data_IF_370870819836
#
_entry.id   IF_370870819836
#
_cell.length_a   1.000
_cell.length_b   1.000
_cell.length_c   1.000
_cell.angle_alpha   90.00
_cell.angle_beta   90.00
_cell.angle_gamma   90.00
#
_symmetry.space_group_name_H-M   'P 1'
#
loop_
_entity.id
_entity.type
_entity.pdbx_description
1 polymer ?
#
# COMPACT_ATOMS: atom_id res chain seq x y z
N UNK A 1 9.01 -23.41 32.62
CA UNK A 1 9.51 -21.94 32.03
C UNK A 1 9.57 -21.12 33.10
N UNK A 2 10.77 -20.06 32.55
CA UNK A 2 11.35 -19.15 33.36
C UNK A 2 10.63 -17.84 33.02
N UNK A 3 10.19 -17.13 34.20
CA UNK A 3 9.10 -15.80 34.17
C UNK A 3 10.13 -15.29 33.27
N UNK A 4 11.67 -14.82 32.78
CA UNK A 4 12.08 -14.34 31.94
C UNK A 4 12.06 -14.56 30.51
N UNK A 5 11.55 -15.75 30.56
CA UNK A 5 11.73 -16.25 29.23
C UNK A 5 10.01 -15.72 28.52
N UNK A 6 8.86 -16.07 29.47
CA UNK A 6 7.94 -15.46 29.12
C UNK A 6 7.68 -14.14 28.32
N UNK A 7 8.60 -13.01 29.40
CA UNK A 7 8.69 -11.54 29.28
C UNK A 7 9.47 -11.45 27.99
N UNK A 8 10.35 -12.03 27.50
CA UNK A 8 11.16 -12.23 26.00
C UNK A 8 10.06 -12.62 25.04
N UNK A 9 9.52 -13.82 25.28
CA UNK A 9 8.57 -14.17 24.24
C UNK A 9 7.39 -13.31 24.05
N UNK A 10 7.01 -12.39 25.23
CA UNK A 10 6.04 -11.48 24.78
C UNK A 10 6.32 -10.33 24.33
N UNK A 11 7.21 -9.80 24.34
CA UNK A 11 7.53 -8.81 23.87
C UNK A 11 8.09 -9.14 21.70
N UNK A 12 9.01 -10.08 21.97
CA UNK A 12 8.71 -10.97 21.03
C UNK A 12 7.85 -11.11 19.90
N UNK A 13 6.69 -11.27 20.19
CA UNK A 13 5.57 -11.52 19.88
C UNK A 13 4.67 -10.29 19.12
N UNK A 14 4.80 -9.09 20.40
CA UNK A 14 4.30 -7.81 20.21
C UNK A 14 4.96 -6.65 19.26
N UNK A 15 6.09 -7.45 19.06
CA UNK A 15 6.94 -6.75 17.71
C UNK A 15 7.20 -6.89 16.49
N UNK A 16 6.45 -8.35 16.46
CA UNK A 16 6.36 -8.49 15.23
C UNK A 16 4.73 -8.51 14.71
N UNK A 17 3.75 -8.70 16.38
CA UNK A 17 2.77 -8.27 15.10
C UNK A 17 2.78 -6.30 15.20
N UNK A 18 3.64 -5.70 16.04
CA UNK A 18 3.74 -3.93 15.25
C UNK A 18 4.42 -3.93 13.69
N UNK A 19 4.92 -4.97 13.90
CA UNK A 19 5.82 -5.24 12.07
C UNK A 19 4.58 -5.19 11.38
N UNK A 20 3.38 -6.58 11.95
CA UNK A 20 2.79 -6.45 10.92
C UNK A 20 1.33 -5.47 11.12
N UNK A 21 1.21 -4.59 11.40
CA UNK A 21 0.58 -3.41 11.64
C UNK A 21 1.02 -2.15 10.81
N UNK A 22 2.38 -2.21 11.24
CA UNK A 22 3.37 -1.39 10.24
C UNK A 22 3.10 -1.68 8.68
N UNK A 23 2.85 -2.79 8.52
CA UNK A 23 3.05 -3.27 6.48
C UNK A 23 1.76 -2.48 5.63
N UNK A 24 2.22 -1.71 5.67
CA UNK A 24 1.79 -0.28 4.73
C UNK A 24 1.08 -1.12 3.51
N UNK A 25 1.98 -1.88 2.89
CA UNK A 25 2.14 -2.28 1.69
C UNK A 25 0.72 -3.34 1.50
N UNK A 26 0.98 -4.25 2.30
CA UNK A 26 -0.28 -5.53 2.71
C UNK A 26 -1.76 -4.65 3.24
N UNK A 27 -1.81 -3.94 3.57
CA UNK A 27 -2.62 -2.72 3.98
C UNK A 27 -3.30 -2.37 2.33
N UNK A 28 -2.80 -1.61 2.12
CA UNK A 28 -2.94 -0.70 0.44
C UNK A 28 -3.43 -1.80 -0.49
N UNK A 29 -2.98 -2.89 -0.66
CA UNK A 29 -3.30 -4.10 -1.58
C UNK A 29 -4.19 -5.14 -1.03
N UNK A 30 -4.36 -5.69 -0.17
CA UNK A 30 -5.60 -6.62 0.48
C UNK A 30 -5.80 -6.04 2.40
N UNK A 31 -6.47 -4.85 2.11
CA UNK A 31 -6.60 -4.28 3.70
C UNK A 31 -7.77 -5.05 4.79
N UNK A 32 -9.08 -5.30 3.84
CA UNK A 32 -9.78 -6.58 4.45
C UNK A 32 -8.69 -7.89 5.10
N UNK A 33 -8.24 -8.61 4.55
CA UNK A 33 -7.67 -9.62 4.69
C UNK A 33 -6.74 -9.52 5.56
N UNK A 34 -5.78 -8.38 5.86
CA UNK A 34 -4.44 -7.95 6.79
C UNK A 34 -5.45 -7.89 7.56
N UNK A 35 -6.07 -6.85 7.85
CA UNK A 35 -6.92 -6.91 9.25
C UNK A 35 -7.65 -7.98 10.09
N UNK A 36 -8.37 -8.66 8.98
CA UNK A 36 -8.59 -10.19 9.58
C UNK A 36 -7.84 -10.61 10.31
N UNK A 37 -6.36 -11.24 9.63
CA UNK A 37 -5.01 -12.00 9.75
C UNK A 37 -4.54 -11.18 11.29
N UNK A 38 -4.47 -9.71 11.25
CA UNK A 38 -4.31 -8.69 12.58
C UNK A 38 -5.29 -9.36 14.34
N UNK A 39 -6.46 -9.23 13.65
CA UNK A 39 -7.82 -9.50 14.54
C UNK A 39 -7.14 -10.93 15.25
N UNK A 40 -6.99 -11.99 14.29
CA UNK A 40 -6.96 -13.08 14.85
C UNK A 40 -5.76 -13.40 15.30
N UNK A 41 -4.58 -12.90 15.07
CA UNK A 41 -3.64 -12.95 15.59
C UNK A 41 -3.18 -12.17 17.14
N UNK A 42 -4.17 -11.38 17.91
CA UNK A 42 -4.67 -10.17 18.64
C UNK A 42 -5.62 -11.66 19.65
N UNK A 43 -6.54 -12.02 18.93
CA UNK A 43 -7.34 -13.37 19.21
C UNK A 43 -6.37 -14.42 20.27
N UNK A 44 -5.64 -14.63 19.31
CA UNK A 44 -4.63 -16.16 19.78
C UNK A 44 -3.39 -15.76 20.80
N UNK A 45 -2.57 -13.62 20.68
CA UNK A 45 -2.52 -13.63 22.07
C UNK A 45 -3.26 -13.28 23.55
N UNK A 46 -4.58 -13.50 23.12
CA UNK A 46 -5.30 -12.97 24.49
C UNK A 46 -5.81 -14.82 25.07
N UNK A 47 -5.67 -15.40 23.89
CA UNK A 47 -6.55 -16.80 24.35
C UNK A 47 -5.43 -17.42 25.38
N UNK A 48 -3.58 -17.32 24.77
CA UNK A 48 -2.56 -17.94 24.83
C UNK A 48 -2.24 -17.16 26.39
N UNK A 49 -2.87 -15.76 26.84
CA UNK A 49 -2.62 -14.89 28.05
C UNK A 49 -1.29 -14.58 27.45
N UNK A 50 -0.82 -14.30 26.53
CA UNK A 50 0.20 -13.25 26.38
C UNK A 50 -0.19 -12.06 26.59
N UNK A 51 -1.38 -11.34 26.79
CA UNK A 51 -2.00 -10.42 26.30
C UNK A 51 -3.32 -9.85 27.20
N UNK A 52 -3.61 -8.95 28.15
CA UNK A 52 -4.83 -9.08 28.45
C UNK A 52 -6.31 -8.19 28.00
N UNK A 53 -7.45 -8.66 28.86
CA UNK A 53 -8.76 -7.50 27.88
C UNK A 53 -7.85 -6.34 27.68
N UNK A 54 -7.06 -5.23 28.47
CA UNK A 54 -7.32 -4.08 27.97
C UNK A 54 -6.50 -3.66 27.08
N UNK A 55 -5.41 -4.67 26.74
CA UNK A 55 -4.56 -4.45 25.78
C UNK A 55 -4.59 -4.84 24.84
N UNK A 56 -5.68 -6.44 24.80
CA UNK A 56 -6.54 -6.29 23.60
C UNK A 56 -6.99 -5.61 22.64
N UNK A 57 -8.16 -4.76 23.54
CA UNK A 57 -8.56 -3.17 23.35
C UNK A 57 -7.86 -2.62 22.41
N UNK A 58 -6.86 -2.33 22.92
CA UNK A 58 -6.21 -1.29 22.60
C UNK A 58 -5.25 -1.24 20.73
N UNK A 59 -5.10 -2.98 20.86
CA UNK A 59 -4.64 -3.38 20.12
C UNK A 59 -5.79 -3.69 18.33
N UNK A 60 -7.03 -4.09 18.99
CA UNK A 60 -7.97 -3.81 18.15
C UNK A 60 -8.11 -2.35 17.73
N UNK A 61 -8.44 -1.42 18.94
CA UNK A 61 -8.40 0.00 18.29
C UNK A 61 -6.95 0.78 17.20
N UNK A 62 -5.94 0.18 17.08
CA UNK A 62 -5.14 0.28 16.66
C UNK A 62 -4.84 -0.13 15.25
N UNK A 63 -5.09 -1.96 14.93
CA UNK A 63 -5.51 -2.41 13.68
C UNK A 63 -7.03 -1.29 12.89
N UNK A 64 -7.69 -1.12 13.45
CA UNK A 64 -9.04 -0.58 13.14
C UNK A 64 -8.72 0.58 12.65
N UNK A 65 -7.71 1.47 13.16
CA UNK A 65 -7.49 2.71 12.60
C UNK A 65 -6.63 2.87 11.58
N UNK A 66 -5.50 1.45 11.62
CA UNK A 66 -4.66 1.36 10.01
C UNK A 66 -5.55 0.75 8.89
N UNK A 67 -6.76 -0.12 9.08
CA UNK A 67 -7.68 -0.60 8.51
C UNK A 67 -8.30 0.90 7.76
N UNK A 68 -9.05 1.61 8.46
CA UNK A 68 -9.96 2.70 8.42
C UNK A 68 -8.94 4.09 7.35
N UNK A 69 -8.30 3.72 7.62
CA UNK A 69 -6.91 4.93 6.84
C UNK A 69 -7.05 4.33 5.38
N UNK A 70 -6.21 2.94 5.27
CA UNK A 70 -6.13 2.45 3.85
C UNK A 70 -7.09 2.11 3.51
N UNK A 71 -8.49 1.73 3.87
CA UNK A 71 -9.87 1.83 2.50
C UNK A 71 -9.97 3.08 2.59
N UNK A 72 -10.33 4.16 3.36
CA UNK A 72 -10.39 5.48 2.94
C UNK A 72 -9.46 5.67 1.55
N UNK A 73 -7.81 5.63 1.62
CA UNK A 73 -6.75 5.77 0.70
C UNK A 73 -7.32 4.79 -0.35
N UNK A 74 -7.84 4.43 -0.29
CA UNK A 74 -7.87 3.12 -1.59
C UNK A 74 -9.37 3.51 -1.99
N UNK A 75 -10.27 4.19 -1.55
CA UNK A 75 -11.48 4.79 -2.72
C UNK A 75 -11.12 5.86 -3.00
N UNK A 76 -9.96 6.40 -2.76
CA UNK A 76 -9.59 8.08 -3.01
C UNK A 76 -9.12 7.72 -4.25
N UNK A 77 -7.90 6.53 -3.97
CA UNK A 77 -7.06 6.23 -5.26
C UNK A 77 -7.62 5.61 -6.63
N UNK A 78 -9.04 5.22 -6.47
CA UNK A 78 -9.84 4.80 -7.51
C UNK A 78 -10.75 6.25 -8.35
N UNK A 79 -10.16 7.29 -7.75
CA UNK A 79 -11.00 7.96 -8.04
C UNK A 79 -10.07 9.19 -8.35
N UNK A 80 -8.76 9.65 -7.88
CA UNK A 80 -7.59 10.24 -7.65
C UNK A 80 -6.31 9.95 -7.63
N UNK A 81 -5.45 10.30 -8.44
CA UNK A 81 -3.76 9.80 -8.20
C UNK A 81 -3.11 9.87 -7.31
N UNK A 82 -3.07 9.27 -6.84
CA UNK A 82 -2.34 8.84 -5.35
C UNK A 82 -0.72 8.34 -5.46
N UNK A 83 0.40 8.43 -5.45
CA UNK A 83 1.84 8.10 -5.49
C UNK A 83 2.01 7.29 -4.89
N UNK A 84 1.08 6.96 -3.77
CA UNK A 84 1.69 5.37 -3.32
C UNK A 84 0.84 4.34 -3.42
N UNK A 85 0.16 4.74 -4.31
CA UNK A 85 -0.17 3.56 -5.83
C UNK A 85 -0.10 3.17 -7.03
N UNK A 86 -0.07 1.61 -7.16
CA UNK A 86 0.58 1.35 -8.47
C UNK A 86 -0.49 1.35 -9.78
N UNK A 87 -0.45 2.34 -10.49
CA UNK A 87 -1.10 2.11 -11.53
C UNK A 87 -0.60 1.74 -12.76
N UNK A 88 -1.55 1.34 -14.09
CA UNK A 88 -1.17 1.04 -15.50
C UNK A 88 -1.65 2.26 -16.26
N UNK A 89 -0.62 3.05 -17.02
CA UNK A 89 -0.73 4.33 -18.08
C UNK A 89 -1.70 3.51 -19.27
N UNK A 90 -2.94 4.18 -19.97
CA UNK A 90 -3.49 3.65 -20.66
C UNK A 90 -3.78 4.48 -22.05
N UNK A 91 -3.42 4.41 -23.16
CA UNK A 91 -3.96 5.31 -24.25
C UNK A 91 -5.18 4.41 -24.74
N UNK A 92 -6.75 5.01 -24.67
CA UNK A 92 -7.66 3.88 -24.51
C UNK A 92 -7.82 3.00 -23.98
N UNK A 93 -7.57 1.54 -24.20
CA UNK A 93 -7.46 0.42 -23.92
C UNK A 93 -6.18 -0.13 -23.94
N UNK A 94 -4.85 0.35 -24.94
CA UNK A 94 -3.29 0.47 -24.84
C UNK A 94 -2.80 0.60 -23.40
N UNK A 95 -2.30 -0.46 -23.03
CA UNK A 95 -0.90 0.00 -22.02
C UNK A 95 -0.04 0.68 -22.42
N UNK A 96 0.14 1.54 -22.21
CA UNK A 96 1.67 1.97 -22.47
C UNK A 96 2.24 1.69 -21.60
N UNK A 97 2.55 1.81 -20.16
CA UNK A 97 3.43 1.23 -19.07
C UNK A 97 2.28 1.55 -17.97
N UNK A 98 3.45 1.55 -16.96
CA UNK A 98 2.62 1.95 -15.33
C UNK A 98 3.48 2.71 -14.91
N UNK A 99 3.13 3.42 -13.49
CA UNK A 99 3.29 4.35 -12.52
C UNK A 99 3.53 3.91 -11.43
N UNK A 100 4.57 4.31 -10.70
CA UNK A 100 4.87 3.88 -9.34
C UNK A 100 5.64 5.37 -8.81
N UNK A 101 5.17 5.34 -7.65
CA UNK A 101 5.56 6.82 -6.73
C UNK A 101 6.17 7.82 -8.02
N UNK A 102 5.03 7.74 -8.62
CA UNK A 102 4.84 8.55 -9.76
C UNK A 102 5.93 8.78 -10.92
N UNK A 103 6.55 7.66 -11.08
CA UNK A 103 7.58 7.18 -12.17
C UNK A 103 6.90 6.25 -13.46
N UNK A 104 7.05 7.04 -14.07
CA UNK A 104 6.49 6.10 -15.33
C UNK A 104 7.05 4.97 -16.07
N UNK A 105 6.96 4.10 -16.52
CA UNK A 105 7.56 3.34 -16.97
C UNK A 105 7.25 2.45 -17.80
N UNK A 106 7.66 2.10 -19.14
CA UNK A 106 7.38 1.38 -20.37
C UNK A 106 7.54 0.04 -20.28
N UNK A 107 6.59 -0.70 -21.21
CA UNK A 107 6.96 -1.74 -21.40
C UNK A 107 8.35 -2.71 -21.05
N UNK A 108 9.35 -1.92 -21.81
CA UNK A 108 10.66 -2.65 -21.70
C UNK A 108 11.45 -1.92 -20.26
N UNK A 109 11.03 -1.55 -19.54
CA UNK A 109 11.45 -1.23 -18.87
C UNK A 109 12.62 0.42 -19.06
N UNK A 110 12.48 0.37 -19.66
CA UNK A 110 12.78 1.60 -19.48
C UNK A 110 11.86 3.16 -19.28
N UNK A 111 12.42 4.07 -18.33
CA UNK A 111 11.84 5.39 -17.47
C UNK A 111 11.41 6.06 -18.85
N UNK A 112 10.07 6.32 -18.98
CA UNK A 112 8.90 7.50 -19.59
C UNK A 112 8.98 8.52 -19.14
N UNK A 113 9.08 8.69 -17.76
CA UNK A 113 8.85 10.25 -17.14
C UNK A 113 8.58 10.15 -15.87
N UNK A 114 7.67 11.12 -15.78
CA UNK A 114 7.47 11.37 -14.00
C UNK A 114 6.05 12.03 -14.07
N UNK A 115 5.41 11.68 -13.14
CA UNK A 115 3.89 12.72 -12.23
C UNK A 115 4.48 12.81 -11.12
N UNK A 116 4.47 14.55 -10.78
CA UNK A 116 5.18 14.79 -9.85
C UNK A 116 3.79 16.22 -8.92
N UNK A 117 3.62 15.95 -7.93
CA UNK A 117 2.98 17.77 -6.99
C UNK A 117 3.76 18.89 -7.29
N UNK A 118 3.53 19.77 -7.81
CA UNK A 118 3.65 21.09 -7.50
C UNK A 118 2.90 21.75 -6.37
N UNK A 119 3.91 22.18 -5.62
CA UNK A 119 3.96 22.77 -3.95
C UNK A 119 2.96 24.42 -4.42
N UNK A 120 3.73 24.87 -5.90
CA UNK A 120 3.26 26.02 -6.16
C UNK A 120 1.93 26.05 -6.53
N UNK A 121 1.42 25.75 -7.60
CA UNK A 121 -0.07 25.43 -8.09
C UNK A 121 -0.70 24.68 -7.37
N UNK A 122 -0.34 23.69 -6.82
CA UNK A 122 -1.26 22.40 -6.11
C UNK A 122 -1.57 21.28 -6.65
N UNK A 123 -0.97 21.37 -8.19
CA UNK A 123 -1.56 20.40 -9.22
C UNK A 123 -0.46 18.98 -8.92
N UNK A 124 -1.08 18.14 -9.63
CA UNK A 124 -0.27 17.15 -10.48
C UNK A 124 0.01 17.26 -11.77
N UNK A 125 1.45 17.36 -12.08
CA UNK A 125 2.20 17.41 -13.19
C UNK A 125 2.62 16.46 -13.95
N UNK A 126 2.60 16.40 -14.86
CA UNK A 126 3.33 15.12 -15.65
C UNK A 126 4.44 15.72 -16.92
N UNK A 127 5.38 14.84 -17.25
CA UNK A 127 6.10 14.94 -17.91
C UNK A 127 6.76 13.47 -18.49
N UNK A 128 6.11 13.61 -19.82
CA UNK A 128 6.73 11.90 -20.75
C UNK A 128 8.50 12.52 -21.61
N UNK A 129 9.34 12.11 -21.69
CA UNK A 129 10.56 11.89 -22.57
C UNK A 129 10.00 11.20 -23.67
N UNK A 130 9.57 12.00 -24.24
CA UNK A 130 9.53 10.94 -25.64
C UNK A 130 10.52 12.05 -26.62
N UNK A 131 10.94 10.83 -27.56
CA UNK A 131 11.84 11.78 -28.96
C UNK A 131 12.07 12.69 -29.33
N UNK A 132 12.62 13.68 -28.26
CA UNK A 132 12.85 15.40 -28.48
C UNK A 132 11.70 16.49 -27.98
N UNK A 133 10.53 15.71 -27.36
CA UNK A 133 9.95 16.67 -26.73
C UNK A 133 9.60 16.28 -25.34
N UNK A 134 9.73 17.52 -24.77
CA UNK A 134 9.02 17.59 -23.25
C UNK A 134 7.94 17.80 -23.12
N UNK A 135 6.54 16.67 -23.29
CA UNK A 135 5.28 16.98 -23.35
C UNK A 135 4.77 17.22 -21.92
N UNK A 136 4.40 18.31 -21.70
CA UNK A 136 3.94 18.79 -20.03
C UNK A 136 2.65 18.59 -20.17
N UNK A 137 2.30 17.86 -18.85
CA UNK A 137 0.82 18.35 -18.77
C UNK A 137 0.34 18.18 -17.20
N UNK A 138 -0.82 17.96 -17.14
CA UNK A 138 -1.75 17.95 -15.71
C UNK A 138 -2.36 16.15 -15.53
N UNK A 139 -2.20 16.04 -14.15
CA UNK A 139 -2.83 15.08 -14.08
C UNK A 139 -4.29 15.52 -13.33
N UNK A 140 -5.47 15.27 -13.64
CA UNK A 140 -7.08 15.68 -12.95
C UNK A 140 -7.38 14.35 -13.03
N UNK A 141 -7.68 14.51 -11.50
CA UNK A 141 -8.59 12.77 -11.71
C UNK A 141 -7.35 11.54 -11.70
N UNK A 142 -7.92 10.37 -12.54
CA UNK A 142 -6.75 9.50 -13.21
C UNK A 142 -6.70 9.91 -14.68
N UNK A 143 -6.67 10.62 -15.11
CA UNK A 143 -6.35 11.29 -16.50
C UNK A 143 -4.92 11.96 -16.40
N UNK A 144 -4.32 11.78 -17.35
CA UNK A 144 -3.37 12.48 -17.85
C UNK A 144 -4.18 13.61 -18.75
N UNK A 145 -3.86 14.93 -18.75
CA UNK A 145 -4.31 15.38 -19.80
C UNK A 145 -3.14 16.48 -20.36
N UNK A 146 -3.70 16.57 -21.97
CA UNK A 146 -2.22 16.58 -23.08
C UNK A 146 -2.27 17.42 -23.85
N UNK A 147 -2.10 19.07 -23.45
CA UNK A 147 -2.44 19.87 -24.81
C UNK A 147 -2.31 19.25 -25.88
N UNK A 148 -3.32 19.40 -26.98
CA UNK A 148 -3.67 19.13 -28.36
C UNK A 148 -3.33 17.67 -28.29
N UNK A 149 -3.45 17.19 -27.56
CA UNK A 149 -3.75 15.11 -27.54
C UNK A 149 -4.94 14.76 -26.82
N UNK A 150 -5.29 13.25 -27.06
CA UNK A 150 -6.04 12.68 -26.24
C UNK A 150 -5.87 12.62 -25.06
N UNK A 151 -6.58 12.42 -23.91
CA UNK A 151 -5.90 12.26 -22.38
C UNK A 151 -5.49 10.63 -22.42
N UNK A 152 -4.47 10.50 -21.67
CA UNK A 152 -4.08 8.86 -21.35
C UNK A 152 -4.72 8.77 -19.61
N UNK A 153 -5.48 7.18 -19.52
CA UNK A 153 -5.78 6.77 -17.81
C UNK A 153 -4.50 6.52 -17.32
N UNK A 154 -5.46 6.64 -16.04
CA UNK A 154 -4.26 6.37 -15.08
C UNK A 154 -5.84 5.09 -14.39
N UNK A 155 -5.31 3.67 -14.51
CA UNK A 155 -6.12 2.79 -13.75
C UNK A 155 -5.01 2.21 -12.28
N UNK A 156 -5.62 2.17 -11.51
CA UNK A 156 -5.05 1.78 -10.16
C UNK A 156 -4.95 0.53 -10.31
N UNK A 157 -4.30 -0.46 -10.04
CA UNK A 157 -4.31 -1.80 -9.59
C UNK A 157 -3.49 -2.52 -9.24
N UNK A 158 -3.51 -3.87 -8.34
CA UNK A 158 -2.43 -4.40 -7.65
C UNK A 158 -1.31 -4.74 -8.46
N UNK A 159 -0.33 -4.55 -8.13
CA UNK A 159 1.14 -5.06 -8.60
C UNK A 159 1.01 -6.60 -9.02
N UNK A 160 1.49 -6.55 -10.13
CA UNK A 160 1.51 -7.93 -10.73
C UNK A 160 2.21 -9.24 -10.26
N UNK A 161 3.68 -8.47 -8.70
CA UNK A 161 4.12 -9.28 -8.35
C UNK A 161 3.69 -9.07 -7.10
N UNK A 162 2.88 -8.59 -5.99
CA UNK A 162 2.00 -8.11 -4.79
C UNK A 162 1.62 -9.74 -4.86
N UNK A 163 2.44 -10.43 -3.66
CA UNK A 163 1.74 -11.74 -3.03
C UNK A 163 1.26 -11.25 -1.74
N UNK A 164 -0.04 -11.52 -1.70
CA UNK A 164 -0.58 -11.07 0.30
C UNK A 164 0.39 -11.86 1.17
N UNK A 165 0.70 -11.41 1.91
CA UNK A 165 1.89 -11.90 2.82
C UNK A 165 0.70 -11.78 4.23
N UNK A 166 0.15 -12.97 4.55
CA UNK A 166 0.08 -13.42 5.47
C UNK A 166 0.50 -13.29 6.91
N UNK A 167 0.39 -12.55 7.63
CA UNK A 167 1.33 -12.32 8.92
C UNK A 167 1.12 -13.24 9.98
N UNK A 168 0.05 -14.07 10.15
CA UNK A 168 0.07 -15.57 11.10
C UNK A 168 0.58 -15.94 10.57
N UNK A 169 1.30 -16.57 9.19
CA UNK A 169 2.50 -17.45 9.18
C UNK A 169 3.78 -17.35 9.67
N UNK A 170 3.79 -15.45 10.24
CA UNK A 170 5.30 -15.35 10.70
C UNK A 170 4.50 -14.86 11.83
N UNK A 171 3.93 -14.44 13.04
CA UNK A 171 3.48 -14.38 14.28
C UNK A 171 3.22 -15.46 15.04
N UNK A 172 2.43 -16.29 14.37
CA UNK A 172 2.11 -17.61 14.95
C UNK A 172 2.48 -18.44 14.88
N UNK A 173 3.85 -18.47 14.09
CA UNK A 173 4.68 -20.14 13.94
C UNK A 173 5.57 -20.33 14.56
N UNK A 174 4.82 -21.89 14.95
CA UNK A 174 5.29 -22.63 16.14
C UNK A 174 7.31 -22.33 16.30
N UNK A 175 8.35 -22.00 16.90
CA UNK A 175 9.28 -21.75 17.20
C UNK A 175 9.78 -23.45 16.19
N UNK A 176 10.80 -22.85 15.19
CA UNK A 176 11.61 -23.63 14.73
C UNK A 176 12.77 -24.43 15.24
N UNK A 177 12.65 -25.83 15.88
CA UNK A 177 13.45 -26.37 16.85
C UNK A 177 14.75 -26.26 16.14
#
# INVERSE_FOLDING_TARGET
MNKRHLEERRRFLLDQWNGALDDDHTFRYSPDAHYQALLEIIDEFYHSGVIGLGHRQELVTRALGAYSFHVEEGIAADVYFNPNFYYELLDGDQLLGTVLEGYITGLTYNRLGVIWHDWVDGAWHYQMKDADLNVVGRVEKLQVIRPGLAPLTLRCVVPPKYEFRDWRETVLAPERD
#
